data_IF_918730156169
#
_entry.id   IF_918730156169
#
_cell.length_a   1.000
_cell.length_b   1.000
_cell.length_c   1.000
_cell.angle_alpha   90.00
_cell.angle_beta   90.00
_cell.angle_gamma   90.00
#
_symmetry.space_group_name_H-M   'P 1'
#
loop_
_entity.id
_entity.type
_entity.pdbx_description
1 polymer ?
#
# COMPACT_ATOMS: atom_id res chain seq x y z
N UNK A 1 -0.73 -21.30 28.19
CA UNK A 1 -0.82 -19.80 27.26
C UNK A 1 -0.20 -18.97 26.72
N UNK A 2 0.77 -18.43 27.43
CA UNK A 2 1.99 -18.31 26.55
C UNK A 2 2.44 -18.75 24.95
N UNK A 3 2.51 -20.15 25.30
CA UNK A 3 2.83 -20.80 23.96
C UNK A 3 1.76 -20.76 23.17
N UNK A 4 0.37 -20.62 23.60
CA UNK A 4 -0.78 -20.33 22.88
C UNK A 4 -0.63 -19.39 22.02
N UNK A 5 -0.31 -18.19 22.59
CA UNK A 5 -0.69 -17.15 22.06
C UNK A 5 0.86 -16.83 20.72
N UNK A 6 2.14 -17.33 21.24
CA UNK A 6 2.75 -17.06 20.63
C UNK A 6 2.75 -18.06 19.32
N UNK A 7 2.03 -19.16 19.02
CA UNK A 7 1.33 -20.20 18.01
C UNK A 7 0.93 -18.89 17.29
N UNK A 8 -0.32 -18.78 18.01
CA UNK A 8 -0.99 -17.90 17.44
C UNK A 8 -0.40 -16.50 16.41
N UNK A 9 0.33 -16.02 17.21
CA UNK A 9 0.82 -14.40 16.29
C UNK A 9 2.04 -15.28 15.43
N UNK A 10 2.56 -16.67 15.43
CA UNK A 10 3.08 -17.42 14.31
C UNK A 10 2.32 -17.43 13.10
N UNK A 11 0.95 -18.08 13.25
CA UNK A 11 0.18 -18.58 11.85
C UNK A 11 -0.58 -16.96 11.38
N UNK A 12 -1.08 -16.33 12.23
CA UNK A 12 -1.28 -15.27 11.85
C UNK A 12 0.15 -14.53 10.65
N UNK A 13 1.41 -14.39 11.11
CA UNK A 13 2.15 -14.07 10.72
C UNK A 13 2.24 -14.86 9.10
N UNK A 14 2.34 -16.08 8.93
CA UNK A 14 2.64 -17.21 8.15
C UNK A 14 0.80 -16.63 7.19
N UNK A 15 -0.34 -16.36 7.56
CA UNK A 15 -0.82 -16.34 6.61
C UNK A 15 -1.45 -14.49 5.85
N UNK A 16 -0.49 -13.69 6.76
CA UNK A 16 -0.32 -12.71 6.22
C UNK A 16 0.10 -12.18 4.76
N UNK A 17 -0.05 -12.18 3.50
CA UNK A 17 0.26 -11.76 2.38
C UNK A 17 1.36 -10.69 2.29
N UNK A 18 2.53 -11.12 2.12
CA UNK A 18 3.61 -10.39 1.76
C UNK A 18 4.24 -10.08 0.55
N UNK A 19 3.83 -10.08 -0.80
CA UNK A 19 4.78 -10.76 -1.93
C UNK A 19 6.16 -10.18 -2.03
N UNK A 20 7.06 -11.64 -2.45
CA UNK A 20 8.25 -11.07 -2.53
C UNK A 20 8.97 -10.17 -3.61
N UNK A 21 8.32 -9.71 -4.66
CA UNK A 21 8.63 -9.12 -5.79
C UNK A 21 7.77 -7.68 -5.52
N UNK A 22 7.31 -7.35 -4.38
CA UNK A 22 7.24 -6.23 -4.36
C UNK A 22 8.46 -5.38 -3.41
N UNK A 23 8.24 -4.03 -3.15
CA UNK A 23 8.87 -3.60 -2.55
C UNK A 23 7.83 -2.52 -1.49
N UNK A 24 8.38 -2.27 -0.30
CA UNK A 24 7.35 -1.85 1.01
C UNK A 24 7.78 -0.33 1.28
N UNK A 25 7.06 0.25 1.51
CA UNK A 25 7.15 1.20 2.94
C UNK A 25 6.81 1.10 4.41
N UNK A 26 7.13 2.10 5.32
CA UNK A 26 6.62 2.09 6.58
C UNK A 26 5.42 2.55 7.04
N UNK A 27 4.77 3.04 5.66
CA UNK A 27 3.43 3.48 5.98
C UNK A 27 2.77 2.74 5.08
N UNK A 28 2.88 0.90 5.68
CA UNK A 28 2.34 0.23 4.41
C UNK A 28 1.41 0.55 3.42
N UNK A 29 2.11 0.67 2.80
CA UNK A 29 2.26 0.83 1.12
C UNK A 29 3.41 -0.16 0.33
N UNK A 30 2.60 -1.08 -0.74
CA UNK A 30 3.54 -1.93 -1.51
C UNK A 30 3.67 -1.24 -2.78
N UNK A 31 4.69 -1.22 -3.71
CA UNK A 31 5.39 -0.52 -4.36
C UNK A 31 5.75 -1.62 -6.11
N UNK A 32 5.51 -1.77 -6.69
CA UNK A 32 5.75 -2.08 -8.05
C UNK A 32 5.86 -1.57 -9.04
N UNK A 33 7.56 -1.94 -8.96
CA UNK A 33 8.75 -1.20 -10.10
C UNK A 33 8.11 -1.98 -11.47
N UNK A 34 7.80 -1.26 -12.78
CA UNK A 34 8.03 -1.93 -14.27
C UNK A 34 8.43 -0.78 -15.05
N UNK A 35 10.25 -0.50 -15.57
CA UNK A 35 10.35 0.55 -16.17
C UNK A 35 10.19 1.52 -15.23
N UNK A 36 9.43 2.56 -15.63
CA UNK A 36 9.75 4.09 -14.81
C UNK A 36 8.51 4.07 -14.39
N UNK A 37 7.40 3.22 -14.51
CA UNK A 37 6.05 3.15 -13.31
C UNK A 37 6.02 2.89 -12.76
N UNK A 38 5.83 2.97 -11.34
CA UNK A 38 5.07 2.60 -10.08
C UNK A 38 4.31 2.25 -9.58
N UNK A 39 3.51 0.86 -9.49
CA UNK A 39 1.84 0.69 -9.39
C UNK A 39 1.94 0.94 -7.82
N UNK A 40 1.08 1.61 -6.77
CA UNK A 40 1.10 1.56 -5.95
C UNK A 40 -0.48 1.20 -5.08
N UNK A 41 -0.29 0.53 -4.05
CA UNK A 41 -1.13 0.35 -3.35
C UNK A 41 -1.03 -0.03 -1.69
N UNK A 42 -1.80 -0.17 -0.79
CA UNK A 42 -1.95 -0.68 0.43
C UNK A 42 -1.62 -2.20 0.54
N UNK A 43 -1.16 -2.37 1.85
CA UNK A 43 -0.63 -3.91 2.04
C UNK A 43 -2.06 -4.28 2.67
N UNK A 44 -1.62 -6.11 2.79
CA UNK A 44 -2.61 -7.01 3.88
C UNK A 44 -2.69 -6.27 4.92
N UNK A 45 -1.44 -6.17 5.47
CA UNK A 45 -1.48 -5.68 6.54
C UNK A 45 -2.56 -4.76 7.31
N UNK A 46 -2.00 -3.60 6.06
CA UNK A 46 -3.04 -2.33 6.27
C UNK A 46 -4.19 -2.27 5.94
N UNK A 47 -4.95 -3.08 4.83
CA UNK A 47 -6.28 -2.87 5.12
C UNK A 47 -6.78 -3.67 6.03
N UNK A 48 -5.83 -4.65 6.88
CA UNK A 48 -7.03 -5.47 8.49
C UNK A 48 -6.54 -4.92 9.10
N UNK A 49 -5.73 -3.32 9.43
CA UNK A 49 -5.67 -2.73 10.53
C UNK A 49 -7.03 -1.18 10.36
N UNK A 50 -6.99 -1.09 9.28
CA UNK A 50 -7.93 -0.10 8.66
C UNK A 50 -9.56 -0.93 8.98
N UNK A 51 -10.12 -1.94 8.58
CA UNK A 51 -11.07 -2.44 8.38
C UNK A 51 -12.00 -2.05 7.19
N UNK A 52 -12.79 -2.63 7.57
CA UNK A 52 -13.86 -2.12 5.99
C UNK A 52 -13.34 -1.07 5.27
N UNK A 53 -13.14 -1.06 3.95
CA UNK A 53 -12.81 0.11 3.40
C UNK A 53 -13.93 0.86 2.72
N UNK A 54 -14.52 2.02 3.00
CA UNK A 54 -15.66 2.07 2.31
C UNK A 54 -15.29 3.66 0.90
N UNK A 55 -14.57 4.37 1.04
CA UNK A 55 -14.13 5.10 0.12
C UNK A 55 -12.59 5.44 -0.37
N UNK A 56 -12.34 5.26 -1.27
CA UNK A 56 -10.58 6.07 -1.57
C UNK A 56 -10.59 7.22 -2.57
N UNK A 57 -10.09 8.29 -2.11
CA UNK A 57 -10.34 9.33 -2.77
C UNK A 57 -8.66 9.99 -3.26
N UNK A 58 -8.67 9.96 -4.95
CA UNK A 58 -6.96 10.58 -5.00
C UNK A 58 -6.95 11.97 -6.09
N UNK A 59 -7.20 12.98 -5.35
CA UNK A 59 -7.81 14.24 -5.61
C UNK A 59 -5.88 15.38 -6.69
N UNK A 60 -4.71 14.52 -6.97
CA UNK A 60 -3.55 14.54 -7.05
C UNK A 60 -3.13 14.33 -8.40
N UNK A 61 -4.09 13.96 -9.06
CA UNK A 61 -4.33 13.47 -10.98
C UNK A 61 -3.61 14.06 -11.11
N UNK A 62 -2.36 13.88 -11.98
CA UNK A 62 -1.44 14.78 -13.33
C UNK A 62 -0.78 15.91 -12.18
N UNK A 63 -0.46 15.48 -10.64
CA UNK A 63 0.14 16.20 -10.41
C UNK A 63 1.88 15.31 -9.67
N UNK A 64 2.59 16.30 -9.73
CA UNK A 64 4.10 15.88 -9.46
C UNK A 64 4.36 16.00 -7.99
N UNK A 65 4.29 14.82 -7.28
CA UNK A 65 4.78 14.87 -5.70
C UNK A 65 5.90 14.20 -5.20
N UNK A 66 6.67 14.81 -4.16
CA UNK A 66 7.63 14.66 -3.90
C UNK A 66 7.29 13.05 -3.19
N UNK A 67 8.00 11.99 -2.42
CA UNK A 67 8.42 11.06 -1.63
C UNK A 67 7.50 11.41 -0.26
N UNK A 68 6.55 11.04 0.40
CA UNK A 68 5.91 11.59 1.45
C UNK A 68 5.09 12.12 1.37
N UNK A 69 4.86 12.63 0.15
CA UNK A 69 3.27 13.67 0.03
C UNK A 69 2.36 13.09 0.04
N UNK A 70 1.06 13.72 0.72
CA UNK A 70 -0.07 13.01 0.75
C UNK A 70 -1.08 12.80 -0.61
N UNK A 71 -0.49 11.91 -1.24
CA UNK A 71 -1.57 11.49 -2.82
C UNK A 71 -2.95 11.45 -2.76
N UNK A 72 -3.44 10.93 -1.65
CA UNK A 72 -5.32 10.69 -1.53
C UNK A 72 -5.54 10.51 -0.12
N UNK A 73 -6.77 10.08 0.37
CA UNK A 73 -7.09 9.40 1.41
C UNK A 73 -7.80 8.21 1.77
N UNK A 74 -7.74 6.85 2.42
CA UNK A 74 -8.94 6.15 2.58
C UNK A 74 -9.65 6.11 3.91
N UNK A 75 -10.86 5.91 3.63
CA UNK A 75 -11.62 5.96 4.40
C UNK A 75 -12.61 4.87 4.83
N UNK A 76 -12.15 3.94 6.10
CA UNK A 76 -12.89 2.60 6.74
C UNK A 76 -14.03 3.49 7.23
N UNK A 77 -15.00 2.35 7.20
CA UNK A 77 -15.84 2.26 8.61
C UNK A 77 -15.44 2.82 10.08
N UNK A 78 -14.47 2.89 10.68
CA UNK A 78 -13.82 3.14 11.43
C UNK A 78 -12.65 4.49 11.87
N UNK A 79 -12.47 4.18 10.44
CA UNK A 79 -11.09 5.50 10.82
C UNK A 79 -10.79 6.38 9.02
N UNK A 80 -10.31 7.23 8.83
CA UNK A 80 -9.58 7.55 7.82
C UNK A 80 -8.47 7.79 7.71
N UNK A 81 -7.75 7.79 6.91
CA UNK A 81 -5.95 7.98 6.98
C UNK A 81 -5.63 8.39 5.53
N UNK A 82 -4.29 9.13 5.54
CA UNK A 82 -3.77 9.24 4.53
C UNK A 82 -2.73 8.69 3.64
N UNK A 83 -2.34 8.44 2.75
CA UNK A 83 -2.12 7.86 1.69
C UNK A 83 -0.50 8.76 1.28
N UNK A 84 0.42 8.50 1.47
CA UNK A 84 1.84 8.80 1.08
C UNK A 84 2.55 8.38 0.06
N UNK A 85 3.01 9.37 -1.02
CA UNK A 85 3.47 8.85 -2.01
C UNK A 85 5.18 8.50 -1.59
N UNK A 86 5.06 6.93 -2.21
CA UNK A 86 6.49 5.68 -1.59
C UNK A 86 7.52 6.21 -2.58
N UNK A 87 7.63 7.20 -3.73
CA UNK A 87 9.10 7.49 -4.31
C UNK A 87 8.05 8.97 -4.88
N UNK A 88 8.84 9.64 -5.35
CA UNK A 88 8.61 11.33 -6.34
C UNK A 88 8.10 10.56 -7.08
N UNK A 89 7.49 11.29 -7.77
CA UNK A 89 6.67 11.02 -9.40
C UNK A 89 5.70 12.15 -9.51
N UNK A 90 5.05 11.67 -11.20
CA UNK A 90 4.07 12.29 -11.22
C UNK A 90 2.88 11.24 -10.78
N UNK A 91 1.53 11.77 -10.58
CA UNK A 91 0.40 10.70 -10.48
C UNK A 91 -0.17 10.61 -11.57
N UNK A 92 -0.17 9.80 -12.48
CA UNK A 92 -0.29 9.55 -13.58
C UNK A 92 -1.93 8.82 -13.91
N UNK A 93 -2.21 7.61 -13.17
CA UNK A 93 -3.17 7.00 -13.08
C UNK A 93 -3.89 6.73 -11.82
N UNK A 94 -5.19 6.41 -11.79
CA UNK A 94 -5.89 6.40 -10.40
C UNK A 94 -6.79 4.93 -10.82
N UNK A 95 -6.84 3.94 -10.08
CA UNK A 95 -7.66 3.44 -10.37
C UNK A 95 -9.40 3.82 -9.97
N UNK A 96 -10.22 4.07 -10.87
CA UNK A 96 -11.47 4.34 -10.83
C UNK A 96 -12.77 2.92 -10.25
N UNK A 97 -12.43 2.21 -10.80
CA UNK A 97 -12.86 0.70 -10.37
C UNK A 97 -13.24 1.20 -8.68
N UNK A 98 -12.03 1.54 -8.60
CA UNK A 98 -12.28 2.22 -6.42
C UNK A 98 -13.47 2.61 -5.96
N UNK A 99 -14.05 3.52 -7.11
CA UNK A 99 -14.90 4.51 -7.03
C UNK A 99 -16.52 4.31 -6.95
N UNK A 100 -16.49 2.33 -7.17
CA UNK A 100 -17.53 1.76 -7.22
C UNK A 100 -17.13 0.53 -6.27
N UNK A 101 -16.15 0.06 -6.25
CA UNK A 101 -16.03 -1.23 -5.60
C UNK A 101 -14.31 -0.93 -5.12
N UNK A 102 -15.04 0.08 -3.24
CA UNK A 102 -13.53 0.44 -2.91
C UNK A 102 -13.32 -0.81 -1.83
N UNK A 103 -14.15 -2.00 -1.14
CA UNK A 103 -13.92 -2.96 -0.51
C UNK A 103 -12.92 -3.83 -1.26
N UNK A 104 -12.27 -3.98 -2.77
CA UNK A 104 -11.50 -4.30 -3.41
C UNK A 104 -9.93 -4.32 -2.73
N UNK A 105 -9.92 -3.25 -2.16
CA UNK A 105 -8.45 -2.90 -1.33
C UNK A 105 -8.58 -3.94 -0.16
N UNK A 106 -9.62 -4.13 -0.09
CA UNK A 106 -9.93 -5.36 1.31
C UNK A 106 -9.32 -6.58 0.74
N UNK A 107 -10.29 -7.21 -0.19
CA UNK A 107 -10.11 -8.27 -1.00
C UNK A 107 -9.05 -8.56 -1.66
N UNK A 108 -8.60 -7.41 -2.16
CA UNK A 108 -7.14 -8.22 -3.53
C UNK A 108 -6.42 -6.72 -3.60
N UNK A 109 -5.61 -6.86 -2.05
CA UNK A 109 -4.70 -5.08 -1.52
C UNK A 109 -3.50 -5.22 -3.23
N UNK A 110 -3.04 -6.30 -3.94
CA UNK A 110 -1.83 -6.40 -4.18
C UNK A 110 -2.46 -6.43 -5.69
N UNK A 111 -3.76 -6.65 -6.27
CA UNK A 111 -3.90 -6.31 -7.41
C UNK A 111 -5.21 -5.67 -8.08
N UNK A 112 -6.72 -6.27 -7.52
CA UNK A 112 -7.66 -4.90 -8.10
C UNK A 112 -7.38 -4.45 -7.47
N UNK A 113 -7.31 -4.01 -6.03
CA UNK A 113 -7.03 -2.89 -5.14
C UNK A 113 -5.93 -2.15 -5.22
N UNK A 114 -4.89 -2.12 -6.40
CA UNK A 114 -4.57 -0.50 -6.53
C UNK A 114 -4.25 0.25 -6.49
N UNK A 115 -4.02 1.29 -6.57
CA UNK A 115 -4.45 2.89 -6.18
C UNK A 115 -4.09 3.71 -7.35
N UNK A 116 -2.89 3.86 -7.19
CA UNK A 116 -2.25 4.81 -8.08
C UNK A 116 -1.31 4.29 -8.94
N UNK A 117 -0.90 4.88 -10.30
CA UNK A 117 0.53 4.52 -10.89
C UNK A 117 1.22 5.91 -11.07
N UNK A 118 2.07 5.87 -10.86
CA UNK A 118 3.09 7.24 -10.88
C UNK A 118 4.58 6.96 -11.88
N UNK A 119 4.90 8.30 -12.73
CA UNK A 119 5.70 7.90 -13.09
C UNK A 119 6.67 8.79 -12.75
N UNK A 120 7.69 7.81 -12.23
CA UNK A 120 9.02 7.90 -11.49
C UNK A 120 9.84 8.90 -11.78
N UNK A 121 10.09 9.96 -11.30
CA UNK A 121 11.17 10.84 -11.26
C UNK A 121 12.41 10.56 -10.75
N UNK A 122 12.16 10.35 -9.77
CA UNK A 122 14.11 10.10 -9.23
C UNK A 122 13.93 8.50 -8.51
N UNK A 123 14.62 7.84 -10.05
CA UNK A 123 14.79 6.09 -9.59
C UNK A 123 15.71 5.79 -8.71
N UNK A 124 16.64 6.70 -7.33
CA UNK A 124 17.24 6.13 -7.30
C UNK A 124 16.46 5.88 -5.20
N UNK A 125 15.29 6.66 -5.63
CA UNK A 125 14.27 6.50 -3.94
C UNK A 125 13.87 5.22 -4.03
N UNK A 126 14.01 4.53 -4.87
CA UNK A 126 13.61 3.25 -5.09
C UNK A 126 14.33 2.03 -4.31
N UNK A 127 15.90 2.64 -4.11
CA UNK A 127 16.96 1.62 -3.54
C UNK A 127 16.36 1.76 -1.67
N UNK A 128 15.55 2.93 -1.31
CA UNK A 128 15.57 3.00 -0.16
C UNK A 128 14.14 2.15 0.41
N UNK A 129 13.18 1.89 -0.75
CA UNK A 129 12.04 1.41 -0.09
C UNK A 129 12.85 -0.42 0.29
N UNK A 130 11.28 -0.75 1.29
CA UNK A 130 12.06 -2.09 2.27
C UNK A 130 11.43 -3.11 1.16
N UNK A 131 12.41 -4.33 1.30
CA UNK A 131 11.93 -5.67 0.60
C UNK A 131 11.04 -6.10 1.82
N UNK A 132 10.72 -7.21 1.02
CA UNK A 132 9.36 -7.77 1.78
C UNK A 132 9.50 -8.38 3.12
N UNK A 133 10.91 -9.04 3.32
CA UNK A 133 11.82 -9.54 4.04
C UNK A 133 11.85 -8.37 5.67
N UNK A 134 12.18 -6.99 5.37
CA UNK A 134 12.25 -6.56 5.91
C UNK A 134 10.90 -5.35 6.10
N UNK A 135 10.03 -5.46 5.60
CA UNK A 135 9.05 -5.00 5.87
C UNK A 135 8.18 -6.06 6.97
N UNK A 136 8.32 -7.19 6.69
CA UNK A 136 7.89 -8.24 7.54
C UNK A 136 8.32 -8.00 9.53
N UNK A 137 9.34 -8.29 8.73
CA UNK A 137 10.16 -7.66 10.58
C UNK A 137 9.49 -6.34 11.03
N UNK A 138 9.36 -5.42 10.10
CA UNK A 138 8.86 -4.29 10.93
C UNK A 138 7.43 -4.24 11.34
N UNK A 139 6.30 -5.28 10.67
CA UNK A 139 5.14 -5.30 11.26
C UNK A 139 4.98 -6.72 12.51
N UNK A 140 6.26 -6.97 12.43
CA UNK A 140 6.02 -8.67 13.86
C UNK A 140 6.19 -8.00 15.28
#
# INVERSE_FOLDING_TARGET
>A
FYFLFCLFAMLKRIIMNVPKDLKYTNDHEWVKVEGDIATVGVTDFAQGELGDIVYVEVDTLDEELEREEVFGTVEAVKTVSDLFMPISGEVIEFNESLETNPEKVNEDPYEEGWMIKIKISNPNEINELLSSEDYINTIS
#
